data_IF_603190561281
#
_entry.id   IF_603190561281
#
_cell.length_a   1.000
_cell.length_b   1.000
_cell.length_c   1.000
_cell.angle_alpha   90.00
_cell.angle_beta   90.00
_cell.angle_gamma   90.00
#
_symmetry.space_group_name_H-M   'P 1'
#
loop_
_entity.id
_entity.type
_entity.pdbx_description
1 polymer ?
#
# COMPACT_ATOMS: atom_id res chain seq x y z
N UNK A 1 -16.98 44.73 -23.84
CA UNK A 1 -18.44 44.90 -24.15
C UNK A 1 -18.29 46.33 -24.02
N UNK A 2 -19.08 47.39 -24.86
CA UNK A 2 -19.87 48.26 -25.31
C UNK A 2 -20.13 48.72 -23.92
N UNK A 3 -20.06 50.29 -24.12
CA UNK A 3 -20.29 51.30 -23.10
C UNK A 3 -22.02 51.54 -22.67
N UNK A 4 -22.29 51.07 -22.97
CA UNK A 4 -23.86 51.33 -23.44
C UNK A 4 -25.19 50.41 -22.50
N UNK A 5 -24.74 49.83 -21.50
CA UNK A 5 -25.78 49.29 -20.84
C UNK A 5 -25.19 49.61 -19.15
N UNK A 6 -25.25 51.49 -18.73
CA UNK A 6 -24.61 51.43 -17.41
C UNK A 6 -25.81 52.43 -16.74
N UNK A 7 -26.76 51.94 -16.32
CA UNK A 7 -28.12 52.52 -15.51
C UNK A 7 -27.95 52.06 -14.05
N UNK A 8 -26.88 51.77 -13.05
CA UNK A 8 -26.36 51.80 -12.40
C UNK A 8 -25.94 53.66 -11.87
N UNK A 9 -26.52 54.11 -10.81
CA UNK A 9 -25.42 55.50 -10.20
C UNK A 9 -24.44 54.87 -9.64
N UNK A 10 -23.46 54.10 -9.63
CA UNK A 10 -22.53 53.73 -8.50
C UNK A 10 -21.57 54.47 -8.54
N UNK A 11 -20.58 55.19 -8.12
CA UNK A 11 -19.52 55.52 -8.00
C UNK A 11 -18.54 54.26 -8.62
N UNK A 12 -17.71 54.77 -9.50
CA UNK A 12 -16.57 54.51 -10.32
C UNK A 12 -15.78 53.26 -9.75
N UNK A 13 -15.74 53.07 -8.09
CA UNK A 13 -14.85 51.63 -7.63
C UNK A 13 -16.35 50.50 -7.46
N UNK A 14 -16.37 49.78 -8.50
CA UNK A 14 -16.72 48.50 -8.47
C UNK A 14 -16.30 47.58 -7.51
N UNK A 15 -17.48 47.24 -6.91
CA UNK A 15 -17.13 46.69 -5.69
C UNK A 15 -16.26 45.40 -5.48
N UNK A 16 -14.71 45.39 -4.70
CA UNK A 16 -14.09 44.42 -5.00
C UNK A 16 -14.89 42.56 -4.98
N UNK A 17 -16.00 42.35 -4.50
CA UNK A 17 -16.88 41.23 -4.97
C UNK A 17 -16.91 40.95 -6.52
N UNK A 18 -17.32 42.49 -7.11
CA UNK A 18 -18.15 42.51 -8.74
C UNK A 18 -16.80 42.37 -9.49
N UNK A 19 -15.68 42.28 -9.38
CA UNK A 19 -13.85 42.37 -9.84
C UNK A 19 -13.61 41.05 -9.63
N UNK A 20 -13.65 40.63 -8.15
CA UNK A 20 -13.59 38.98 -7.76
C UNK A 20 -14.28 38.02 -8.83
N UNK A 21 -15.70 38.10 -8.67
CA UNK A 21 -16.55 37.25 -9.36
C UNK A 21 -16.32 37.35 -10.81
N UNK A 22 -15.71 38.45 -11.72
CA UNK A 22 -15.71 38.08 -13.22
C UNK A 22 -13.88 37.36 -13.09
N UNK A 23 -13.37 38.05 -12.35
CA UNK A 23 -11.56 37.29 -12.40
C UNK A 23 -11.53 35.39 -12.17
N UNK A 24 -12.66 35.22 -11.56
CA UNK A 24 -13.34 33.51 -10.91
C UNK A 24 -13.98 32.79 -12.26
N UNK A 25 -15.26 34.01 -13.32
CA UNK A 25 -15.24 33.98 -14.30
C UNK A 25 -14.69 32.76 -15.24
N UNK A 26 -13.91 34.36 -15.17
CA UNK A 26 -12.78 34.07 -16.76
C UNK A 26 -12.19 32.58 -16.43
N UNK A 27 -11.25 32.64 -15.57
CA UNK A 27 -10.27 31.61 -14.78
C UNK A 27 -10.88 30.14 -14.96
N UNK A 28 -11.97 30.13 -14.50
CA UNK A 28 -12.82 29.07 -14.52
C UNK A 28 -13.50 28.14 -16.09
N UNK A 29 -13.64 29.46 -17.36
CA UNK A 29 -13.67 29.09 -18.19
C UNK A 29 -12.30 28.38 -19.56
N UNK A 30 -12.55 27.36 -19.58
CA UNK A 30 -11.46 27.03 -20.32
C UNK A 30 -12.06 26.22 -21.53
N UNK A 31 -11.89 26.57 -22.94
CA UNK A 31 -12.19 26.20 -24.13
C UNK A 31 -12.45 24.65 -23.92
N UNK A 32 -11.07 24.25 -23.68
CA UNK A 32 -10.30 22.76 -23.66
C UNK A 32 -10.90 21.71 -22.16
N UNK A 33 -10.83 22.52 -21.50
CA UNK A 33 -10.96 21.84 -20.27
C UNK A 33 -12.40 22.07 -19.51
N UNK A 34 -13.53 22.64 -20.16
CA UNK A 34 -15.15 22.84 -19.36
C UNK A 34 -15.09 24.45 -18.73
N UNK A 35 -16.42 24.60 -18.86
CA UNK A 35 -16.80 26.07 -17.81
C UNK A 35 -17.42 25.42 -16.43
N UNK A 36 -17.13 26.22 -15.13
CA UNK A 36 -17.36 26.40 -13.91
C UNK A 36 -16.95 24.90 -13.44
N UNK A 37 -18.19 24.13 -13.04
CA UNK A 37 -17.94 23.13 -12.16
C UNK A 37 -18.00 21.69 -13.10
N UNK A 38 -17.81 22.08 -14.62
CA UNK A 38 -17.52 21.14 -15.28
C UNK A 38 -15.63 20.98 -15.46
N UNK A 39 -15.51 22.11 -15.30
CA UNK A 39 -14.03 22.27 -15.65
C UNK A 39 -12.93 21.27 -14.78
N UNK A 40 -12.35 20.31 -15.73
CA UNK A 40 -11.42 19.33 -15.23
C UNK A 40 -10.46 19.64 -13.93
N UNK A 41 -9.97 21.06 -14.62
CA UNK A 41 -8.46 21.49 -13.61
C UNK A 41 -9.41 22.04 -12.25
N UNK A 42 -10.46 22.40 -12.20
CA UNK A 42 -10.87 22.92 -10.98
C UNK A 42 -11.35 21.81 -10.19
N UNK A 43 -12.25 20.89 -11.11
CA UNK A 43 -12.68 19.46 -10.03
C UNK A 43 -11.42 18.82 -9.22
N UNK A 44 -10.33 18.85 -10.17
CA UNK A 44 -9.08 18.22 -9.59
C UNK A 44 -8.31 19.29 -8.59
N UNK A 45 -8.65 20.39 -8.72
CA UNK A 45 -8.14 21.43 -7.57
C UNK A 45 -8.79 21.02 -6.12
N UNK A 46 -10.47 21.18 -6.51
CA UNK A 46 -11.03 21.11 -5.56
C UNK A 46 -10.97 19.22 -4.31
N UNK A 47 -10.62 18.36 -5.19
CA UNK A 47 -9.97 16.97 -4.09
C UNK A 47 -9.15 17.03 -3.37
N UNK A 48 -9.23 17.13 -2.13
CA UNK A 48 -7.83 17.91 -1.12
C UNK A 48 -7.17 16.37 -1.40
N UNK A 49 -5.95 16.58 -0.91
CA UNK A 49 -4.91 15.83 -1.37
C UNK A 49 -4.17 15.76 0.50
N UNK A 50 -4.54 14.11 0.64
CA UNK A 50 -4.10 13.60 2.19
C UNK A 50 -2.48 13.58 2.88
N UNK A 51 -1.99 13.97 1.45
CA UNK A 51 -0.44 14.61 1.62
C UNK A 51 0.41 15.27 1.56
N UNK A 52 1.10 16.00 2.40
CA UNK A 52 2.19 17.18 1.50
C UNK A 52 2.65 17.33 0.16
N UNK A 53 3.10 16.47 -0.04
CA UNK A 53 3.54 16.33 -1.29
C UNK A 53 2.37 15.62 -2.23
N UNK A 54 2.15 15.78 -3.02
CA UNK A 54 0.89 15.26 -4.14
C UNK A 54 1.20 16.00 -5.35
N UNK A 55 0.54 14.75 -6.56
CA UNK A 55 0.33 15.36 -7.64
C UNK A 55 -1.01 15.22 -8.36
N UNK A 56 -0.81 15.97 -9.30
CA UNK A 56 -2.18 16.14 -10.13
C UNK A 56 -2.38 16.07 -11.20
N UNK A 57 -3.20 15.75 -11.96
CA UNK A 57 -3.50 15.46 -13.43
C UNK A 57 -3.86 16.64 -13.95
N UNK A 58 -3.08 16.96 -14.91
CA UNK A 58 -3.23 18.41 -15.50
C UNK A 58 -3.72 18.10 -16.79
N UNK A 59 -3.38 16.71 -17.27
CA UNK A 59 -4.06 16.97 -19.18
C UNK A 59 -3.35 15.35 -18.91
N UNK A 60 -3.94 14.56 -20.10
CA UNK A 60 -3.75 13.73 -21.01
C UNK A 60 -3.11 13.08 -22.08
N UNK A 61 -2.17 13.19 -23.01
CA UNK A 61 -1.56 13.02 -24.07
C UNK A 61 -2.21 11.84 -25.01
N UNK A 62 -3.12 11.99 -26.20
CA UNK A 62 -3.39 10.53 -26.30
C UNK A 62 -2.82 10.25 -28.12
N UNK A 63 -1.93 9.65 -27.91
CA UNK A 63 -1.39 8.80 -29.67
C UNK A 63 0.18 9.14 -29.23
N UNK A 64 0.70 8.19 -30.67
CA UNK A 64 2.67 7.99 -29.86
C UNK A 64 2.78 9.73 -29.93
N UNK A 65 3.94 9.78 -29.09
CA UNK A 65 4.61 10.66 -28.79
C UNK A 65 5.57 10.94 -29.36
N UNK A 66 6.01 11.59 -30.29
CA UNK A 66 6.81 11.68 -31.41
C UNK A 66 7.62 13.30 -30.51
N UNK A 67 9.21 12.59 -30.50
CA UNK A 67 10.30 13.58 -29.85
C UNK A 67 11.07 14.36 -31.04
N UNK A 68 11.16 15.84 -30.46
CA UNK A 68 11.64 16.47 -29.47
C UNK A 68 10.16 16.73 -29.17
N UNK A 69 9.28 17.18 -27.40
CA UNK A 69 8.39 17.24 -26.99
C UNK A 69 8.81 18.81 -26.51
N UNK A 70 8.09 19.86 -27.06
CA UNK A 70 8.18 21.36 -26.14
C UNK A 70 6.93 21.62 -25.35
N UNK A 71 7.20 21.81 -24.16
CA UNK A 71 6.07 22.63 -23.42
C UNK A 71 6.42 23.91 -23.08
N UNK A 72 5.34 24.82 -23.22
CA UNK A 72 5.33 26.12 -22.43
C UNK A 72 4.60 26.48 -21.08
N UNK A 73 5.24 26.89 -20.07
CA UNK A 73 4.36 26.44 -18.89
C UNK A 73 4.43 28.51 -18.42
N UNK A 74 3.09 29.27 -18.33
CA UNK A 74 2.79 29.90 -17.46
C UNK A 74 2.91 29.43 -15.95
N UNK A 75 3.52 30.23 -14.98
CA UNK A 75 2.73 29.67 -13.66
C UNK A 75 2.37 31.27 -12.86
N UNK A 76 1.55 31.21 -12.47
CA UNK A 76 0.70 32.38 -11.79
C UNK A 76 0.49 32.00 -10.63
N UNK A 77 1.24 30.67 -9.67
CA UNK A 77 0.81 30.69 -8.35
C UNK A 77 2.37 30.98 -8.02
N UNK A 78 2.46 31.52 -7.08
CA UNK A 78 4.07 30.97 -6.27
C UNK A 78 3.85 30.71 -5.00
N UNK A 79 4.58 29.97 -4.93
CA UNK A 79 4.94 28.85 -3.72
C UNK A 79 6.17 29.48 -2.83
N UNK A 80 7.21 30.38 -2.98
CA UNK A 80 7.76 30.98 -2.55
C UNK A 80 7.89 31.25 -1.29
N UNK A 81 6.76 31.84 -0.81
CA UNK A 81 7.10 32.28 0.57
C UNK A 81 6.62 30.85 1.91
N UNK A 82 5.61 29.84 1.44
CA UNK A 82 5.94 28.94 1.91
C UNK A 82 7.13 27.62 2.00
N UNK A 83 8.34 28.48 1.01
CA UNK A 83 9.33 26.78 0.84
C UNK A 83 8.57 25.55 0.13
N UNK A 84 7.63 25.83 -0.96
CA UNK A 84 6.95 25.27 -1.11
C UNK A 84 7.91 24.85 -3.02
N UNK A 85 7.78 23.88 -3.94
CA UNK A 85 8.73 23.35 -4.95
C UNK A 85 7.12 22.92 -5.87
N UNK A 86 7.62 23.40 -6.99
CA UNK A 86 6.73 23.29 -8.25
C UNK A 86 7.11 22.33 -9.25
N UNK A 87 6.78 21.00 -9.86
CA UNK A 87 7.75 20.25 -10.91
C UNK A 87 6.89 20.26 -11.98
N UNK A 88 6.73 19.74 -13.14
CA UNK A 88 5.71 19.04 -14.15
C UNK A 88 6.85 17.78 -14.45
N UNK A 89 5.75 16.86 -14.17
CA UNK A 89 6.07 15.29 -14.57
C UNK A 89 4.96 14.70 -15.73
N UNK A 90 6.12 14.19 -16.74
CA UNK A 90 5.25 13.29 -18.01
C UNK A 90 5.69 12.00 -17.51
N UNK A 91 4.40 11.58 -17.09
CA UNK A 91 4.48 9.98 -17.06
C UNK A 91 3.59 8.95 -17.87
N UNK A 92 4.42 8.18 -18.39
CA UNK A 92 3.84 6.99 -19.04
C UNK A 92 2.64 6.02 -18.29
N UNK A 93 1.51 6.06 -18.18
CA UNK A 93 1.00 4.90 -17.83
C UNK A 93 1.33 3.59 -18.09
N UNK A 94 1.41 3.22 -16.70
CA UNK A 94 2.06 1.80 -16.49
C UNK A 94 1.17 0.96 -15.42
N UNK A 95 0.48 -0.32 -16.29
CA UNK A 95 -0.96 -1.34 -15.75
C UNK A 95 -0.67 -1.38 -14.33
N UNK A 96 0.98 -1.12 -13.38
CA UNK A 96 0.90 -1.60 -11.91
C UNK A 96 0.63 0.13 -10.81
N UNK A 97 0.61 0.84 -11.88
CA UNK A 97 0.30 2.40 -11.36
C UNK A 97 1.72 3.00 -10.69
N UNK A 98 2.46 3.05 -11.68
CA UNK A 98 3.90 4.24 -11.44
C UNK A 98 4.55 3.98 -10.37
N UNK A 99 5.95 3.70 -10.43
CA UNK A 99 7.29 3.81 -9.42
C UNK A 99 7.04 3.63 -8.36
N UNK A 100 6.15 3.14 -7.80
CA UNK A 100 5.99 2.66 -6.17
C UNK A 100 6.57 1.01 -5.97
N UNK A 101 7.79 0.72 -5.79
CA UNK A 101 7.98 -0.75 -5.67
C UNK A 101 7.70 -1.08 -4.01
N UNK A 102 6.91 -0.17 -3.26
CA UNK A 102 6.29 -0.52 -1.88
C UNK A 102 5.65 -1.99 -1.84
N UNK A 103 4.32 -1.80 -2.85
CA UNK A 103 3.75 -2.92 -3.19
C UNK A 103 4.68 -4.36 -3.21
N UNK A 104 5.39 -4.48 -4.30
CA UNK A 104 6.31 -5.52 -4.80
C UNK A 104 7.19 -6.17 -3.29
N UNK A 105 7.96 -4.82 -2.65
CA UNK A 105 8.87 -5.18 -1.31
C UNK A 105 7.46 -5.56 -0.23
N UNK A 106 6.76 -5.41 0.46
CA UNK A 106 5.72 -5.96 0.63
C UNK A 106 5.31 -7.25 0.28
N UNK A 107 4.90 -7.35 -0.59
CA UNK A 107 4.68 -8.60 -0.80
C UNK A 107 5.47 -9.83 -0.68
N UNK A 108 6.67 -9.30 -1.09
CA UNK A 108 8.46 -10.18 -0.50
C UNK A 108 8.53 -10.33 0.74
N UNK A 109 8.13 -9.29 1.64
CA UNK A 109 8.37 -9.25 2.88
C UNK A 109 7.13 -11.21 3.75
N UNK A 110 5.75 -10.09 3.62
CA UNK A 110 4.87 -11.47 3.67
C UNK A 110 5.04 -13.00 3.08
N UNK A 111 5.40 -13.21 1.88
CA UNK A 111 5.55 -14.03 1.18
C UNK A 111 6.74 -15.38 2.53
N UNK A 112 8.00 -14.37 2.58
CA UNK A 112 8.85 -14.91 3.56
C UNK A 112 9.14 -14.97 4.87
N UNK A 113 7.89 -14.48 5.62
CA UNK A 113 7.26 -14.83 6.59
C UNK A 113 6.36 -15.92 7.07
N UNK A 114 5.83 -16.07 5.77
CA UNK A 114 4.21 -17.42 5.67
C UNK A 114 5.65 -18.59 5.71
N UNK A 115 6.70 -18.42 4.51
CA UNK A 115 7.38 -19.53 4.27
C UNK A 115 7.88 -19.66 5.93
N UNK A 116 8.51 -18.99 6.23
CA UNK A 116 9.50 -19.08 7.35
C UNK A 116 8.49 -19.95 8.78
N UNK A 117 7.35 -19.44 8.52
CA UNK A 117 6.04 -19.68 9.65
C UNK A 117 6.20 -21.85 9.40
N UNK A 118 5.80 -21.54 7.59
CA UNK A 118 5.84 -22.98 7.44
C UNK A 118 6.63 -24.06 7.61
N UNK A 119 7.75 -23.52 7.47
CA UNK A 119 8.51 -24.61 7.84
C UNK A 119 9.10 -24.56 9.13
N UNK A 120 8.77 -23.85 10.12
CA UNK A 120 9.06 -23.31 11.24
C UNK A 120 8.07 -24.83 11.86
N UNK A 121 6.52 -25.09 11.18
CA UNK A 121 5.64 -25.34 11.47
C UNK A 121 6.12 -27.47 11.55
N UNK A 122 6.21 -27.14 10.12
CA UNK A 122 7.00 -28.62 9.59
C UNK A 122 7.81 -29.14 10.68
N UNK A 123 8.73 -28.44 10.35
CA UNK A 123 9.96 -28.32 11.69
C UNK A 123 9.31 -29.02 13.21
N UNK A 124 8.50 -28.34 13.59
CA UNK A 124 8.07 -28.83 14.61
C UNK A 124 7.49 -29.97 14.89
N UNK A 125 5.94 -30.56 13.85
CA UNK A 125 5.56 -31.45 13.12
C UNK A 125 6.89 -32.78 13.24
N UNK A 126 7.61 -32.50 12.39
CA UNK A 126 8.60 -33.51 12.30
C UNK A 126 9.50 -33.97 13.67
N UNK A 127 9.60 -32.86 14.73
CA UNK A 127 10.03 -33.03 15.92
C UNK A 127 9.29 -34.03 16.70
N UNK A 128 8.32 -33.60 16.92
CA UNK A 128 7.04 -34.09 17.66
C UNK A 128 6.94 -35.73 16.60
N UNK A 129 7.08 -36.03 15.67
CA UNK A 129 7.38 -37.31 15.05
C UNK A 129 9.02 -38.09 15.22
N UNK A 130 9.90 -37.44 15.74
CA UNK A 130 11.00 -38.09 16.43
C UNK A 130 10.71 -39.14 17.34
N UNK A 131 11.36 -40.08 16.93
CA UNK A 131 10.92 -41.21 17.78
C UNK A 131 10.80 -41.13 19.18
N UNK A 132 9.65 -41.53 19.61
CA UNK A 132 9.58 -41.48 20.69
C UNK A 132 10.10 -42.37 21.59
N UNK A 133 11.37 -41.69 22.18
CA UNK A 133 12.32 -42.63 22.97
C UNK A 133 11.72 -43.23 23.59
N UNK A 134 11.59 -44.69 23.78
CA UNK A 134 11.35 -45.44 24.71
C UNK A 134 12.19 -45.08 26.01
N UNK A 135 12.77 -44.24 26.44
CA UNK A 135 12.79 -43.96 27.81
C UNK A 135 11.69 -44.75 28.97
N UNK A 136 12.08 -46.50 28.61
CA UNK A 136 11.46 -46.96 29.25
C UNK A 136 11.28 -46.58 30.78
N UNK A 137 10.01 -46.24 31.30
CA UNK A 137 10.02 -46.02 32.66
C UNK A 137 10.41 -47.39 33.29
N UNK A 138 11.88 -46.85 34.01
CA UNK A 138 13.26 -47.99 34.73
C UNK A 138 12.11 -49.46 35.69
N UNK A 139 11.05 -48.71 36.25
CA UNK A 139 10.27 -48.92 37.36
C UNK A 139 9.72 -50.74 36.80
N UNK A 140 9.58 -50.72 35.38
CA UNK A 140 9.04 -51.76 35.23
C UNK A 140 9.63 -53.34 34.75
N UNK A 141 10.78 -52.89 34.91
CA UNK A 141 11.94 -53.89 35.15
C UNK A 141 11.97 -54.67 36.75
N UNK A 142 11.57 -54.12 37.94
CA UNK A 142 11.94 -54.25 39.13
C UNK A 142 10.53 -55.49 39.62
N UNK A 143 9.63 -55.49 39.07
CA UNK A 143 8.74 -56.57 38.92
C UNK A 143 8.34 -58.20 37.80
N UNK A 144 9.61 -58.14 37.48
CA UNK A 144 10.12 -59.34 37.01
C UNK A 144 11.09 -60.34 37.43
N UNK A 145 11.50 -60.26 38.74
CA UNK A 145 12.22 -61.05 39.68
C UNK A 145 11.82 -61.20 41.10
N UNK A 146 10.67 -61.93 40.40
CA UNK A 146 9.99 -62.72 41.85
C UNK A 146 8.74 -63.85 41.32
N UNK A 147 9.00 -65.42 41.68
CA UNK A 147 9.21 -66.49 41.04
C UNK A 147 9.48 -67.61 39.74
N UNK A 148 10.55 -67.73 40.66
CA UNK A 148 11.32 -68.84 39.79
C UNK A 148 11.99 -69.50 40.93
N UNK A 149 12.04 -70.27 42.21
CA UNK A 149 12.49 -71.53 42.53
C UNK A 149 11.37 -72.05 43.33
N UNK A 150 10.81 -73.44 43.46
CA UNK A 150 11.73 -74.58 43.35
C UNK A 150 10.66 -75.67 43.21
N UNK A 151 10.83 -76.78 42.49
CA UNK A 151 10.57 -77.57 41.88
C UNK A 151 11.69 -79.03 41.11
N UNK A 152 12.13 -79.33 42.06
CA UNK A 152 12.75 -81.23 41.50
C UNK A 152 13.76 -81.13 42.63
N UNK A 153 14.13 -82.36 42.75
CA UNK A 153 13.27 -83.82 42.89
C UNK A 153 14.28 -84.66 43.01
N UNK A 154 13.73 -85.76 43.44
CA UNK A 154 14.24 -87.37 43.67
C UNK A 154 15.02 -87.39 45.40
N UNK A 155 14.20 -89.08 46.04
CA UNK A 155 14.20 -89.62 45.31
C UNK A 155 15.75 -90.58 45.60
N UNK A 156 15.75 -91.74 47.03
CA UNK A 156 16.68 -92.23 47.08
C UNK A 156 16.20 -93.73 48.13
N UNK A 157 15.61 -94.58 47.67
CA UNK A 157 15.70 -95.61 48.62
C UNK A 157 16.63 -96.18 49.35
N UNK A 158 16.92 -96.65 50.85
CA UNK A 158 17.40 -97.41 51.16
C UNK A 158 16.71 -98.80 51.34
N UNK A 159 17.28 -99.77 51.02
CA UNK A 159 17.49 -101.15 51.26
C UNK A 159 17.98 -101.12 52.29
N UNK A 160 18.27 -101.54 53.60
CA UNK A 160 18.50 -103.06 54.71
C UNK A 160 17.79 -102.76 55.97
#
# INVERSE_FOLDING_TARGET
>A
MSVEDNEDGRDGRGKPEEGLAWAIHEALNFAEAGQMVENTHFITWMQQAALPKFKKLYGKLQGPLLLPLYAYVSISYDVGPWGGRKALLLVAPSPLGGGSLYLGISYLVFGLMLLLFLAYLLWRVRSSRGPRSSSGRPWRRLFRKKHSHKTRKSNSNKHQ
#
